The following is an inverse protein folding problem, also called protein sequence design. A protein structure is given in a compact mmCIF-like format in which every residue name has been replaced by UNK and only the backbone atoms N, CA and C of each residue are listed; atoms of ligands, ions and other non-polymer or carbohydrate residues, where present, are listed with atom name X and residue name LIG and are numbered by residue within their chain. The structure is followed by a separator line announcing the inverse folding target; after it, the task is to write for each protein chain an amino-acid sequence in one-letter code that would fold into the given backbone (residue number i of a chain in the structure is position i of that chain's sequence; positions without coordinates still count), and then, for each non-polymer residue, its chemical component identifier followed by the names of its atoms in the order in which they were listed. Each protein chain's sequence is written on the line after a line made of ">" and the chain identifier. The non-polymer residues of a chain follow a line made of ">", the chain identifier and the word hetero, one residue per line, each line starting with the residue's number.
data_IF_903518832017
#
_entry.id   IF_903518832017
#
_cell.length_a   1.000
_cell.length_b   1.000
_cell.length_c   1.000
_cell.angle_alpha   90.00
_cell.angle_beta   90.00
_cell.angle_gamma   90.00
#
_symmetry.space_group_name_H-M   'P 1'
#
loop_
_entity.id
_entity.type
_entity.pdbx_description
1 polymer ?
#
# COMPACT_ATOMS: atom_id res chain seq x y z
N UNK A 1 -11.53 -23.11 -17.78
CA UNK A 1 -11.03 -24.02 -16.56
C UNK A 1 -11.60 -23.74 -15.26
N UNK A 2 -12.12 -24.37 -14.46
CA UNK A 2 -12.61 -24.68 -13.40
C UNK A 2 -11.93 -23.98 -12.30
N UNK A 3 -11.94 -23.09 -11.73
CA UNK A 3 -10.51 -22.69 -10.57
C UNK A 3 -10.22 -23.83 -9.66
N UNK A 4 -9.38 -23.38 -8.81
CA UNK A 4 -8.34 -24.48 -8.42
C UNK A 4 -9.43 -24.72 -6.63
N UNK A 5 -9.46 -25.49 -5.97
CA UNK A 5 -10.33 -25.64 -5.09
C UNK A 5 -10.36 -24.75 -3.98
N UNK A 6 -9.18 -23.66 -4.04
CA UNK A 6 -8.31 -23.16 -3.17
C UNK A 6 -8.29 -21.44 -3.30
N UNK A 7 -8.82 -21.45 -4.65
CA UNK A 7 -8.61 -19.92 -5.62
C UNK A 7 -9.78 -19.13 -4.70
N UNK A 8 -8.98 -18.23 -4.38
CA UNK A 8 -9.69 -17.38 -3.20
C UNK A 8 -9.59 -15.71 -4.06
N UNK A 9 -9.42 -15.52 -5.17
CA UNK A 9 -9.24 -14.59 -6.01
C UNK A 9 -10.78 -13.47 -6.03
N UNK A 10 -10.71 -12.52 -5.86
CA UNK A 10 -11.92 -12.22 -5.85
C UNK A 10 -11.69 -11.35 -7.43
N UNK A 11 -12.80 -11.98 -8.19
CA UNK A 11 -13.24 -11.22 -9.54
C UNK A 11 -14.40 -11.36 -9.92
N UNK A 12 -15.16 -9.95 -10.08
CA UNK A 12 -16.80 -9.91 -10.37
C UNK A 12 -17.45 -10.00 -11.60
N UNK A 13 -18.77 -9.93 -11.36
CA UNK A 13 -19.80 -10.59 -12.49
C UNK A 13 -19.60 -9.06 -13.27
N UNK A 14 -20.08 -8.94 -14.31
CA UNK A 14 -20.53 -7.54 -14.91
C UNK A 14 -21.98 -6.89 -14.25
N UNK A 15 -22.53 -8.20 -13.46
CA UNK A 15 -23.58 -7.24 -12.52
C UNK A 15 -22.97 -7.16 -11.14
N UNK A 16 -21.93 -7.65 -10.65
CA UNK A 16 -21.53 -7.22 -9.63
C UNK A 16 -20.72 -5.65 -10.01
N UNK A 17 -19.61 -5.96 -11.32
CA UNK A 17 -19.50 -4.75 -11.14
C UNK A 17 -20.32 -3.50 -11.76
N UNK A 18 -21.54 -3.59 -12.45
CA UNK A 18 -22.01 -2.23 -12.32
C UNK A 18 -22.74 -2.04 -10.91
N UNK A 19 -23.25 -2.92 -9.92
CA UNK A 19 -23.72 -2.63 -8.97
C UNK A 19 -22.82 -1.97 -7.51
N UNK A 20 -21.44 -2.37 -7.73
CA UNK A 20 -20.41 -1.80 -6.89
C UNK A 20 -19.59 -0.31 -7.49
N UNK A 21 -19.76 0.29 -8.90
CA UNK A 21 -19.52 1.24 -9.55
C UNK A 21 -20.42 2.01 -8.76
N UNK A 22 -21.51 2.22 -8.66
CA UNK A 22 -22.56 3.18 -8.54
C UNK A 22 -22.94 3.19 -7.11
N UNK A 23 -21.96 2.44 -6.28
CA UNK A 23 -21.11 3.01 -4.93
C UNK A 23 -20.31 3.92 -4.73
N UNK A 24 -19.51 4.11 -5.95
CA UNK A 24 -18.17 4.96 -6.07
C UNK A 24 -19.10 6.58 -6.12
N UNK A 25 -18.41 7.04 -5.94
CA UNK A 25 -18.37 9.19 -5.83
C UNK A 25 -17.92 8.95 -7.41
N UNK A 26 -19.30 10.00 -8.42
CA UNK A 26 -18.85 10.32 -9.64
C UNK A 26 -18.51 12.08 -10.01
N UNK A 27 -17.67 12.89 -9.51
CA UNK A 27 -17.45 14.16 -9.29
C UNK A 27 -17.94 14.66 -10.66
N UNK A 28 -19.41 15.42 -10.53
CA UNK A 28 -19.78 16.44 -11.76
C UNK A 28 -19.02 17.84 -12.17
N UNK A 29 -18.09 17.89 -11.40
CA UNK A 29 -17.38 19.20 -11.79
C UNK A 29 -17.54 20.50 -10.72
N UNK A 30 -17.88 19.55 -9.67
CA UNK A 30 -18.78 20.66 -8.17
C UNK A 30 -17.30 20.55 -7.49
N UNK A 31 -17.10 21.56 -6.43
CA UNK A 31 -15.62 21.45 -5.47
C UNK A 31 -16.53 20.62 -4.56
N UNK A 32 -15.54 19.78 -3.95
CA UNK A 32 -15.78 18.44 -3.23
C UNK A 32 -15.33 19.15 -1.56
N UNK A 33 -16.10 18.72 -0.84
CA UNK A 33 -15.89 18.79 0.72
C UNK A 33 -15.01 17.65 1.16
N UNK A 34 -14.28 17.72 2.33
CA UNK A 34 -13.73 16.57 3.39
C UNK A 34 -15.01 15.48 3.11
N UNK A 35 -15.72 16.08 3.92
CA UNK A 35 -17.11 15.44 4.37
C UNK A 35 -17.65 14.45 3.47
N UNK A 36 -17.73 15.09 2.23
CA UNK A 36 -18.09 14.24 0.55
C UNK A 36 -17.28 13.29 0.41
N UNK A 37 -16.23 13.38 0.65
CA UNK A 37 -14.92 12.42 -0.20
C UNK A 37 -14.27 11.53 0.93
N UNK A 38 -15.07 11.47 2.44
CA UNK A 38 -14.40 10.61 3.30
C UNK A 38 -15.09 9.29 3.50
N UNK A 39 -14.17 8.46 3.49
CA UNK A 39 -14.50 6.87 3.26
C UNK A 39 -15.40 6.71 2.07
N UNK A 40 -14.82 7.31 0.61
CA UNK A 40 -15.17 7.59 -0.76
C UNK A 40 -13.99 6.63 -1.53
N UNK A 41 -15.06 5.87 -2.69
CA UNK A 41 -13.94 6.15 -3.72
C UNK A 41 -14.39 7.15 -5.04
N UNK A 42 -13.42 7.61 -5.17
CA UNK A 42 -13.84 8.06 -6.81
C UNK A 42 -13.69 7.82 -7.85
N UNK A 43 -14.09 7.45 -8.55
CA UNK A 43 -13.78 6.83 -10.05
C UNK A 43 -14.20 8.47 -10.85
N UNK A 44 -12.92 8.19 -11.50
CA UNK A 44 -11.96 9.45 -12.00
C UNK A 44 -11.08 9.63 -12.81
N UNK A 45 -10.74 10.50 -13.45
CA UNK A 45 -9.10 10.40 -13.55
C UNK A 45 -8.65 11.44 -12.58
N UNK A 46 -7.54 11.06 -12.04
CA UNK A 46 -6.75 12.17 -10.67
C UNK A 46 -6.62 13.36 -11.19
N UNK A 47 -5.98 13.74 -12.69
CA UNK A 47 -5.97 15.12 -13.12
C UNK A 47 -7.67 16.26 -12.96
N UNK A 48 -8.63 15.73 -13.63
CA UNK A 48 -9.70 16.20 -13.80
C UNK A 48 -10.36 16.42 -11.91
N UNK A 49 -9.86 15.54 -11.29
CA UNK A 49 -10.32 15.37 -9.48
C UNK A 49 -9.52 16.55 -8.97
N UNK A 50 -8.18 16.75 -8.58
CA UNK A 50 -7.55 17.87 -8.28
C UNK A 50 -8.08 18.84 -8.05
N UNK A 51 -8.47 19.45 -9.10
CA UNK A 51 -8.55 21.22 -8.65
C UNK A 51 -10.19 21.32 -7.98
N UNK A 52 -11.04 19.48 -8.05
CA UNK A 52 -12.44 19.73 -7.32
C UNK A 52 -12.11 19.54 -5.61
N UNK A 53 -10.68 18.59 -5.59
CA UNK A 53 -10.27 17.95 -3.89
C UNK A 53 -10.21 19.58 -2.81
N UNK A 54 -10.89 19.63 -1.62
CA UNK A 54 -10.72 20.31 -0.98
C UNK A 54 -8.72 20.67 -0.45
N UNK A 55 -8.10 21.06 0.35
CA UNK A 55 -7.30 21.64 0.41
C UNK A 55 -6.81 21.15 2.07
N UNK A 56 -5.67 20.91 2.23
CA UNK A 56 -4.87 20.38 3.84
C UNK A 56 -5.73 19.41 4.47
N UNK A 57 -6.03 18.56 3.54
CA UNK A 57 -7.36 17.71 4.41
C UNK A 57 -6.50 15.84 4.94
N UNK A 58 -5.22 16.19 3.84
CA UNK A 58 -4.46 14.55 4.25
C UNK A 58 -3.58 14.35 5.19
N UNK A 59 -3.24 13.48 6.14
CA UNK A 59 -2.48 12.97 6.99
C UNK A 59 -1.16 12.44 6.19
N UNK A 60 -1.75 11.39 5.71
CA UNK A 60 -0.81 10.55 5.10
C UNK A 60 -1.28 10.40 3.36
N UNK A 61 -0.45 10.14 2.91
CA UNK A 61 -0.77 10.43 1.18
C UNK A 61 0.28 8.64 0.66
N UNK A 62 -0.84 8.10 0.42
CA UNK A 62 0.26 6.71 -0.55
C UNK A 62 -0.12 6.67 -2.13
N UNK A 63 1.44 6.93 -2.61
CA UNK A 63 1.18 7.13 -4.16
C UNK A 63 1.60 5.77 -4.87
N UNK A 64 0.89 4.88 -5.70
CA UNK A 64 1.11 3.74 -6.63
C UNK A 64 1.12 4.00 -8.17
N UNK A 65 1.89 5.09 -8.62
CA UNK A 65 1.68 5.71 -9.99
C UNK A 65 1.82 4.73 -10.76
N UNK A 66 0.98 4.96 -12.25
CA UNK A 66 2.01 3.96 -13.52
C UNK A 66 3.19 3.88 -13.53
N UNK A 67 3.62 2.90 -13.75
CA UNK A 67 5.43 3.07 -13.89
C UNK A 67 5.81 3.30 -15.06
N UNK A 68 7.17 3.47 -15.73
CA UNK A 68 7.13 3.51 -17.32
C UNK A 68 7.58 2.42 -17.65
N UNK A 69 6.62 1.81 -18.00
CA UNK A 69 6.36 0.29 -18.30
C UNK A 69 5.47 0.04 -19.33
N UNK A 70 5.17 -0.60 -20.23
CA UNK A 70 4.49 -1.19 -20.85
C UNK A 70 3.74 -1.95 -20.30
N UNK A 71 2.59 -1.42 -20.18
CA UNK A 71 1.19 -2.28 -19.26
C UNK A 71 -0.09 -1.92 -19.91
N UNK A 72 -0.94 -2.90 -19.93
CA UNK A 72 -2.03 -2.95 -20.51
C UNK A 72 -3.01 -3.28 -18.82
N UNK A 73 -3.77 -1.37 -18.44
CA UNK A 73 -4.67 -1.56 -17.48
C UNK A 73 -5.98 -1.79 -18.04
N UNK A 74 -6.89 -3.07 -18.23
CA UNK A 74 -8.17 -3.39 -18.84
C UNK A 74 -8.26 -2.48 -20.00
N UNK A 75 -7.55 -2.18 -20.75
CA UNK A 75 -7.52 -1.52 -22.12
C UNK A 75 -6.95 -0.27 -21.93
N UNK A 76 -6.91 0.64 -21.40
CA UNK A 76 -5.92 1.77 -20.92
C UNK A 76 -4.28 0.85 -21.06
N UNK A 77 -3.81 1.82 -22.36
CA UNK A 77 -2.30 1.06 -22.08
C UNK A 77 -1.56 2.53 -22.04
N UNK A 78 -0.38 2.19 -20.79
CA UNK A 78 0.72 2.92 -20.53
C UNK A 78 1.88 2.46 -21.32
N UNK A 79 2.15 3.65 -22.52
CA UNK A 79 3.22 3.10 -23.17
C UNK A 79 4.67 3.26 -22.38
N UNK A 80 6.00 3.09 -22.90
CA UNK A 80 7.48 3.80 -22.44
C UNK A 80 7.47 5.01 -23.09
N UNK A 81 7.64 5.87 -21.77
CA UNK A 81 8.24 7.25 -22.04
C UNK A 81 9.73 7.02 -22.34
N UNK A 82 10.20 8.58 -22.79
CA UNK A 82 11.77 8.96 -22.55
C UNK A 82 11.11 9.75 -21.11
N UNK A 83 12.92 9.55 -20.46
CA UNK A 83 12.36 9.55 -18.81
C UNK A 83 12.09 11.56 -18.62
N UNK A 84 12.42 12.49 -20.09
CA UNK A 84 11.75 13.66 -19.67
C UNK A 84 10.40 13.93 -19.93
N UNK A 85 10.03 12.84 -20.87
CA UNK A 85 8.23 12.60 -20.89
C UNK A 85 7.69 12.17 -20.03
N UNK A 86 8.30 10.73 -18.64
CA UNK A 86 7.99 10.41 -18.52
C UNK A 86 7.83 11.52 -16.62
N UNK A 87 8.95 12.09 -16.38
CA UNK A 87 8.83 13.03 -15.63
C UNK A 87 8.40 14.40 -15.81
N UNK A 88 7.42 14.81 -16.88
CA UNK A 88 6.56 15.82 -17.22
C UNK A 88 5.82 15.65 -16.66
N UNK A 89 5.01 14.19 -17.12
CA UNK A 89 3.61 13.77 -17.40
C UNK A 89 3.51 13.48 -15.00
N UNK A 90 4.63 13.12 -14.62
CA UNK A 90 4.55 12.54 -12.87
C UNK A 90 4.64 14.14 -12.84
N UNK A 91 5.37 15.72 -12.97
CA UNK A 91 5.20 16.69 -12.19
C UNK A 91 3.26 17.42 -12.75
N UNK A 92 3.18 16.91 -13.82
CA UNK A 92 1.64 17.48 -14.07
C UNK A 92 0.58 17.49 -13.05
N UNK A 93 0.25 16.13 -12.59
CA UNK A 93 -0.28 15.76 -11.35
C UNK A 93 0.30 15.99 -9.99
N UNK A 94 1.69 15.40 -9.76
CA UNK A 94 2.07 15.57 -8.82
C UNK A 94 2.12 16.95 -7.63
N UNK A 95 2.86 18.21 -8.57
CA UNK A 95 2.64 19.35 -8.20
C UNK A 95 1.35 19.62 -7.24
N UNK A 96 0.54 19.68 -8.43
CA UNK A 96 -1.22 20.14 -7.96
C UNK A 96 -1.37 19.26 -6.94
N UNK A 97 -1.22 18.30 -6.47
CA UNK A 97 -1.48 17.34 -5.22
C UNK A 97 -0.92 17.54 -4.14
N UNK A 98 0.12 18.47 -4.36
CA UNK A 98 0.69 18.98 -2.90
C UNK A 98 -0.06 19.94 -2.10
N UNK A 99 -1.00 20.58 -2.95
CA UNK A 99 -1.93 21.40 -1.95
C UNK A 99 -3.17 20.45 -0.90
N UNK A 100 -3.67 19.25 -1.18
CA UNK A 100 -3.96 18.81 0.05
C UNK A 100 -3.36 17.76 0.93
N UNK A 101 -1.86 18.27 1.12
CA UNK A 101 -1.06 18.19 2.84
C UNK A 101 -1.61 18.70 3.43
N UNK A 102 -1.51 17.77 4.41
CA UNK A 102 -1.49 18.73 5.84
C UNK A 102 0.11 19.03 5.89
N UNK A 103 0.42 20.08 6.71
CA UNK A 103 1.45 20.89 7.51
C UNK A 103 2.32 19.59 8.02
N UNK A 104 1.70 18.37 8.50
CA UNK A 104 3.11 17.35 9.23
C UNK A 104 2.92 16.42 8.32
N UNK A 105 1.89 16.17 7.34
CA UNK A 105 1.42 15.12 6.61
C UNK A 105 2.92 14.35 6.05
N UNK A 106 2.36 12.96 5.68
CA UNK A 106 3.67 11.77 5.40
C UNK A 106 3.22 11.58 3.91
N UNK A 107 4.29 11.33 3.20
CA UNK A 107 3.74 10.79 1.69
C UNK A 107 4.78 9.82 1.01
N UNK A 108 4.23 8.17 0.85
CA UNK A 108 4.79 7.20 0.49
C UNK A 108 4.84 7.31 -1.10
N UNK A 109 5.44 7.03 -1.87
CA UNK A 109 5.37 7.02 -3.13
C UNK A 109 6.22 5.20 -3.65
N UNK A 110 5.36 4.40 -4.31
CA UNK A 110 5.94 3.39 -4.87
C UNK A 110 6.54 3.72 -6.35
N UNK A 111 7.67 3.23 -6.26
CA UNK A 111 8.49 3.44 -7.49
C UNK A 111 9.18 1.82 -8.25
N UNK A 112 9.54 1.83 -9.01
CA UNK A 112 10.65 0.91 -9.87
C UNK A 112 11.82 1.13 -9.65
N UNK A 113 13.01 0.63 -9.94
CA UNK A 113 14.19 0.78 -10.13
C UNK A 113 15.01 2.24 -11.35
N UNK A 114 13.98 1.97 -12.00
CA UNK A 114 14.13 3.00 -13.61
C UNK A 114 13.94 4.44 -13.31
N UNK A 115 12.70 4.40 -12.41
CA UNK A 115 11.98 5.60 -12.48
C UNK A 115 12.04 6.26 -11.02
N UNK A 116 12.90 5.61 -9.95
CA UNK A 116 13.31 6.22 -8.63
C UNK A 116 13.81 7.17 -8.91
N UNK A 117 15.03 7.27 -9.29
CA UNK A 117 15.59 8.44 -9.72
C UNK A 117 15.29 10.23 -9.96
N UNK A 118 14.03 9.61 -11.21
CA UNK A 118 13.44 10.91 -11.32
C UNK A 118 12.47 11.26 -10.62
N UNK A 119 11.40 10.24 -9.71
CA UNK A 119 10.37 10.51 -8.97
C UNK A 119 11.33 11.17 -7.77
N UNK A 120 12.55 11.05 -7.21
CA UNK A 120 13.29 11.02 -5.96
C UNK A 120 13.69 12.28 -6.65
N UNK A 121 14.14 12.85 -7.86
CA UNK A 121 14.49 14.02 -7.92
C UNK A 121 13.68 15.20 -7.73
N UNK A 122 11.93 15.11 -8.44
CA UNK A 122 11.27 15.67 -8.37
C UNK A 122 10.45 16.13 -7.14
N UNK A 123 10.29 15.00 -6.65
CA UNK A 123 9.67 14.68 -5.34
C UNK A 123 10.49 15.58 -3.76
N UNK A 124 11.76 15.47 -4.32
CA UNK A 124 13.09 16.02 -3.27
C UNK A 124 13.29 17.58 -3.28
N UNK A 125 12.34 18.49 -4.50
CA UNK A 125 12.30 19.74 -5.04
C UNK A 125 10.94 20.30 -3.94
N UNK A 126 9.99 19.52 -3.32
CA UNK A 126 9.06 20.16 -2.74
C UNK A 126 9.17 19.36 -1.38
N UNK A 127 9.53 18.22 -1.09
CA UNK A 127 9.32 17.23 -0.11
C UNK A 127 10.28 17.43 0.85
N UNK A 128 10.56 17.07 1.92
CA UNK A 128 11.65 16.41 2.56
C UNK A 128 11.66 14.90 2.37
N UNK A 129 12.79 14.28 1.56
CA UNK A 129 13.08 12.54 1.64
C UNK A 129 13.59 12.42 2.73
N UNK A 130 12.89 11.20 3.54
CA UNK A 130 13.22 10.97 4.88
C UNK A 130 13.89 9.15 4.60
N UNK A 131 13.61 8.62 3.62
CA UNK A 131 14.03 7.04 3.17
C UNK A 131 13.53 6.67 1.89
N UNK A 132 14.39 5.59 1.76
CA UNK A 132 14.38 5.11 0.71
C UNK A 132 14.30 3.21 1.24
N UNK A 133 12.64 2.71 1.08
CA UNK A 133 12.48 1.41 1.29
C UNK A 133 12.51 0.69 0.30
N UNK A 134 13.30 -0.90 0.22
CA UNK A 134 13.57 -1.61 -0.51
C UNK A 134 12.22 -2.52 -0.50
N UNK A 135 11.12 -2.92 -1.29
CA UNK A 135 10.43 -4.10 -0.82
C UNK A 135 10.94 -5.08 -1.62
N UNK A 136 11.40 -6.70 -1.38
CA UNK A 136 11.61 -7.78 -2.19
C UNK A 136 10.25 -8.26 -2.19
N UNK A 137 10.19 -8.19 -4.00
CA UNK A 137 8.93 -9.17 -4.70
C UNK A 137 9.20 -10.43 -5.21
N UNK A 138 9.34 -11.69 -4.67
CA UNK A 138 9.19 -12.90 -4.90
C UNK A 138 9.01 -13.06 -6.47
N UNK A 139 8.36 -12.52 -7.17
CA UNK A 139 7.88 -12.81 -8.60
C UNK A 139 8.55 -11.67 -9.92
N UNK A 140 8.53 -12.38 -10.25
CA UNK A 140 9.14 -12.30 -12.10
C UNK A 140 9.99 -12.53 -13.00
N UNK A 141 9.74 -12.36 -14.15
CA UNK A 141 10.64 -13.98 -15.04
C UNK A 141 12.21 -13.68 -14.60
N UNK A 142 12.29 -14.99 -15.07
CA UNK A 142 14.53 -15.05 -15.03
C UNK A 142 14.98 -13.91 -15.97
N UNK A 143 15.96 -13.44 -15.95
CA UNK A 143 16.62 -13.15 -17.27
C UNK A 143 17.68 -13.46 -17.56
N UNK A 144 18.24 -13.47 -18.74
CA UNK A 144 19.00 -14.57 -19.17
C UNK A 144 20.49 -13.62 -19.82
N UNK A 145 20.64 -12.22 -19.89
CA UNK A 145 21.35 -11.32 -19.98
C UNK A 145 21.99 -10.02 -19.34
N UNK A 146 20.95 -10.30 -17.78
CA UNK A 146 20.85 -9.22 -16.48
C UNK A 146 20.31 -9.82 -15.74
N UNK A 147 20.56 -9.49 -14.12
CA UNK A 147 19.93 -9.61 -12.93
C UNK A 147 18.40 -9.76 -13.31
N UNK A 148 17.91 -10.18 -12.82
CA UNK A 148 16.17 -10.87 -12.25
C UNK A 148 16.12 -9.60 -11.47
N UNK A 149 14.59 -8.44 -11.70
CA UNK A 149 14.32 -8.04 -11.30
C UNK A 149 13.73 -8.05 -10.18
N UNK A 150 13.91 -8.26 -8.90
CA UNK A 150 12.66 -8.95 -7.70
C UNK A 150 11.85 -7.65 -6.44
N UNK A 151 12.83 -6.53 -7.05
CA UNK A 151 12.50 -5.47 -5.90
C UNK A 151 11.56 -3.83 -5.96
N UNK A 152 10.38 -3.44 -6.10
CA UNK A 152 10.41 -2.08 -6.16
C UNK A 152 11.20 -1.33 -4.67
N UNK A 153 10.62 0.02 -4.76
CA UNK A 153 11.31 0.88 -3.93
C UNK A 153 9.60 1.88 -3.59
N UNK A 154 10.10 2.32 -2.56
CA UNK A 154 9.05 2.93 -1.77
C UNK A 154 9.95 4.02 -1.01
N UNK A 155 9.61 5.25 -1.72
CA UNK A 155 10.24 6.89 -1.31
C UNK A 155 9.32 7.15 -0.34
N UNK A 156 10.15 7.25 0.92
CA UNK A 156 9.63 7.59 2.05
C UNK A 156 9.56 9.78 2.31
N UNK A 157 8.67 10.60 2.39
CA UNK A 157 8.76 11.40 2.47
C UNK A 157 8.10 12.39 3.51
N UNK A 158 8.10 13.48 4.02
CA UNK A 158 7.48 14.46 4.91
C UNK A 158 7.64 15.57 3.96
N UNK A 159 5.72 16.48 4.34
CA UNK A 159 5.74 18.11 4.21
C UNK A 159 6.81 18.68 5.03
N UNK A 160 7.08 18.42 6.60
CA UNK A 160 8.04 19.30 7.18
C UNK A 160 8.71 17.89 8.13
N UNK A 161 9.42 18.39 9.58
CA UNK A 161 10.27 18.04 9.88
C UNK A 161 9.08 17.36 11.20
N UNK A 162 8.08 17.94 11.53
CA UNK A 162 7.21 17.32 12.70
C UNK A 162 6.26 16.28 11.28
N UNK A 163 6.25 15.17 12.06
CA UNK A 163 5.26 13.86 10.91
C UNK A 163 5.38 13.17 11.85
N UNK A 164 4.36 11.90 11.88
CA UNK A 164 4.13 11.08 13.08
C UNK A 164 4.99 9.90 12.00
N UNK A 165 5.46 9.15 13.11
CA UNK A 165 6.11 8.03 13.20
C UNK A 165 6.15 7.41 14.27
N UNK A 166 5.31 6.14 14.24
CA UNK A 166 5.27 4.99 15.51
C UNK A 166 6.22 3.58 15.14
N UNK A 167 6.79 4.46 15.87
CA UNK A 167 8.00 3.12 15.25
C UNK A 167 7.55 1.53 15.97
N UNK A 168 7.49 1.77 17.40
CA UNK A 168 6.42 0.45 18.18
C UNK A 168 5.47 -0.21 17.11
N UNK A 169 4.89 0.56 16.60
CA UNK A 169 3.63 -0.30 16.00
C UNK A 169 4.43 -0.97 14.92
N UNK A 170 5.23 -0.68 14.29
CA UNK A 170 5.92 -1.68 13.22
C UNK A 170 7.09 -2.32 13.33
N UNK A 171 7.28 -3.39 14.62
CA UNK A 171 8.31 -4.01 14.81
C UNK A 171 7.86 -4.75 14.73
N UNK A 172 8.99 -5.86 13.89
CA UNK A 172 8.83 -7.26 13.44
C UNK A 172 9.21 -8.31 14.31
N UNK A 173 8.40 -9.17 14.11
CA UNK A 173 8.70 -10.25 15.29
C UNK A 173 9.14 -11.15 14.45
N UNK A 174 10.37 -11.68 14.96
CA UNK A 174 11.00 -12.46 14.31
C UNK A 174 11.58 -13.62 15.44
N UNK A 175 11.36 -14.49 15.01
CA UNK A 175 11.93 -16.20 15.13
C UNK A 175 13.60 -16.42 15.68
N UNK A 176 13.89 -16.64 16.81
CA UNK A 176 15.18 -16.48 17.70
C UNK A 176 15.81 -17.56 16.74
N UNK A 177 17.48 -17.58 15.92
CA UNK A 177 17.51 -18.66 15.75
C UNK A 177 19.06 -19.25 16.67
N UNK A 178 20.01 -17.80 17.03
CA UNK A 178 20.80 -17.67 17.94
C UNK A 178 20.67 -17.15 19.27
N UNK A 179 19.75 -17.60 20.27
CA UNK A 179 19.82 -16.60 21.24
C UNK A 179 20.75 -16.32 21.99
N UNK A 180 21.32 -15.10 22.19
CA UNK A 180 22.34 -14.72 23.31
C UNK A 180 21.91 -14.44 24.73
N UNK A 181 22.33 -14.83 25.48
CA UNK A 181 21.88 -15.11 27.05
C UNK A 181 22.74 -13.70 27.76
N UNK A 182 22.51 -13.52 28.71
CA UNK A 182 23.66 -12.63 29.77
C UNK A 182 24.16 -14.15 30.48
N UNK A 183 25.51 -13.61 31.58
CA UNK A 183 26.15 -14.30 32.53
C UNK A 183 25.36 -15.42 33.01
N UNK A 184 24.39 -14.41 33.60
CA UNK A 184 23.39 -14.91 34.28
C UNK A 184 22.52 -16.02 33.88
N UNK A 185 22.55 -16.42 32.24
CA UNK A 185 21.71 -17.67 31.52
C UNK A 185 20.27 -16.60 31.08
N UNK A 186 19.85 -15.58 31.54
CA UNK A 186 18.60 -14.68 31.29
C UNK A 186 18.66 -14.13 29.57
N UNK A 187 17.53 -14.56 29.08
CA UNK A 187 17.25 -13.87 27.23
C UNK A 187 18.07 -12.29 27.12
N UNK A 188 18.98 -11.78 26.58
CA UNK A 188 19.16 -10.86 26.74
C UNK A 188 18.25 -9.67 25.65
N UNK A 189 18.10 -10.09 24.40
CA UNK A 189 17.04 -9.68 23.34
C UNK A 189 16.15 -9.84 22.86
N UNK A 190 15.26 -11.06 23.65
CA UNK A 190 14.54 -12.02 22.85
C UNK A 190 12.87 -12.50 23.92
N UNK A 191 11.96 -12.92 23.87
CA UNK A 191 11.18 -13.21 24.55
C UNK A 191 11.21 -14.74 24.51
N UNK A 192 10.97 -15.64 25.82
CA UNK A 192 10.50 -17.10 25.88
C UNK A 192 9.33 -17.44 25.73
N UNK A 193 8.71 -18.01 24.57
CA UNK A 193 7.36 -18.04 24.76
C UNK A 193 6.93 -19.64 24.49
N UNK A 194 6.13 -20.29 24.81
CA UNK A 194 5.39 -21.83 24.73
C UNK A 194 5.26 -21.72 22.70
N UNK A 195 5.38 -21.30 22.27
CA UNK A 195 5.47 -21.14 21.18
C UNK A 195 7.20 -21.42 20.08
N UNK A 196 7.77 -20.69 21.17
CA UNK A 196 9.36 -20.74 20.78
C UNK A 196 10.03 -19.73 21.02
N UNK A 197 10.85 -19.01 20.71
CA UNK A 197 11.84 -17.37 21.17
C UNK A 197 11.61 -16.84 20.35
N UNK A 198 11.14 -15.69 20.42
CA UNK A 198 11.23 -14.64 19.51
C UNK A 198 11.77 -13.08 20.20
N UNK A 199 11.99 -12.62 18.77
CA UNK A 199 12.65 -11.14 19.40
C UNK A 199 11.59 -10.03 18.38
N UNK A 200 11.63 -8.71 18.86
CA UNK A 200 11.15 -8.01 18.46
C UNK A 200 11.60 -6.78 17.73
N UNK A 201 12.31 -6.82 16.88
CA UNK A 201 13.24 -6.02 15.61
C UNK A 201 12.66 -4.77 15.42
N UNK A 202 13.18 -3.64 15.61
CA UNK A 202 12.81 -2.26 14.50
C UNK A 202 13.06 -2.42 13.61
N UNK A 203 12.08 -1.91 12.93
CA UNK A 203 11.96 -1.89 11.21
C UNK A 203 13.14 -1.73 10.47
N UNK A 204 13.28 -1.98 9.59
CA UNK A 204 14.66 -1.42 8.46
C UNK A 204 14.06 -1.26 7.49
N UNK A 205 14.61 -0.65 6.51
CA UNK A 205 13.96 -0.05 4.88
C UNK A 205 14.51 -1.14 4.03
N UNK A 206 14.61 -2.50 4.65
CA UNK A 206 15.15 -3.39 3.78
C UNK A 206 13.87 -4.42 4.27
N UNK A 207 12.63 -4.68 3.35
CA UNK A 207 11.13 -5.69 3.43
C UNK A 207 11.63 -6.83 2.85
N UNK A 208 11.69 -7.67 3.29
CA UNK A 208 11.60 -9.22 2.82
C UNK A 208 10.47 -10.18 2.97
N UNK A 209 9.65 -9.36 4.16
CA UNK A 209 8.62 -10.57 4.84
C UNK A 209 7.55 -10.57 4.55
N UNK A 210 7.46 -9.77 3.16
CA UNK A 210 6.00 -9.72 2.50
C UNK A 210 5.62 -9.91 1.38
N UNK A 211 4.51 -10.91 1.04
CA UNK A 211 4.93 -11.31 -0.20
C UNK A 211 3.59 -10.86 -1.28
N UNK A 212 3.66 -11.02 -2.38
CA UNK A 212 2.60 -10.42 -3.64
C UNK A 212 1.61 -11.62 -3.41
N UNK A 213 0.52 -10.85 -3.46
CA UNK A 213 -0.73 -11.03 -3.13
C UNK A 213 -1.08 -12.64 -3.99
N UNK A 214 -1.54 -14.09 -3.93
CA UNK A 214 -1.58 -14.66 -4.42
C UNK A 214 -2.72 -15.45 -4.40
N UNK A 215 -3.01 -16.33 -5.27
CA UNK A 215 -4.87 -17.14 -5.64
C UNK A 215 -5.64 -17.62 -4.37
N UNK A 216 -4.65 -18.05 -3.50
CA UNK A 216 -5.20 -18.67 -2.32
C UNK A 216 -4.89 -17.73 -1.27
N UNK A 217 -4.67 -16.09 -1.14
CA UNK A 217 -5.12 -15.44 -0.33
C UNK A 217 -6.73 -14.47 -0.46
N UNK A 218 -6.77 -14.43 0.46
CA UNK A 218 -8.56 -13.69 0.78
C UNK A 218 -8.27 -12.33 0.33
N UNK A 219 -6.98 -11.50 0.63
CA UNK A 219 -6.92 -10.47 -0.39
C UNK A 219 -6.63 -10.28 -1.68
N UNK A 220 -6.40 -11.61 -2.48
CA UNK A 220 -6.30 -11.40 -3.58
C UNK A 220 -7.30 -10.71 -4.97
N UNK A 221 -6.91 -10.51 -5.77
CA UNK A 221 -7.50 -9.59 -6.97
C UNK A 221 -7.04 -10.03 -7.97
N UNK A 222 -7.98 -10.06 -9.30
CA UNK A 222 -7.89 -10.32 -10.66
C UNK A 222 -6.98 -8.91 -11.09
N UNK A 223 -6.61 -7.65 -10.39
CA UNK A 223 -5.63 -6.62 -10.66
C UNK A 223 -3.77 -7.28 -10.40
N UNK A 224 -4.05 -6.58 -11.89
CA UNK A 224 -2.49 -7.20 -12.15
C UNK A 224 -1.00 -6.88 -11.54
N UNK A 225 -1.10 -5.41 -10.75
CA UNK A 225 -0.53 -4.82 -9.92
C UNK A 225 -0.39 -4.55 -8.20
N UNK A 226 -1.34 -5.66 -7.87
CA UNK A 226 -1.87 -5.31 -6.63
C UNK A 226 -0.77 -5.46 -5.64
N UNK A 227 -1.04 -4.08 -4.58
CA UNK A 227 -0.06 -4.24 -3.31
C UNK A 227 -0.71 -5.06 -2.39
N UNK A 228 0.36 -5.76 -1.87
CA UNK A 228 -0.14 -6.24 -0.37
C UNK A 228 -0.67 -5.12 0.60
N UNK A 229 -1.87 -6.04 1.30
CA UNK A 229 -2.50 -5.14 2.55
C UNK A 229 -1.10 -5.04 3.76
N UNK A 230 0.10 -6.30 3.74
CA UNK A 230 0.73 -6.21 5.24
C UNK A 230 1.31 -4.53 4.59
N UNK A 231 1.71 -4.93 3.74
CA UNK A 231 2.80 -3.62 2.91
C UNK A 231 2.00 -2.21 3.13
N UNK A 232 0.72 -2.09 3.02
CA UNK A 232 0.19 -0.79 3.01
C UNK A 232 0.06 -0.39 4.61
N UNK A 233 -0.23 -1.42 5.54
CA UNK A 233 -0.45 -1.41 6.62
C UNK A 233 0.42 -1.00 7.72
N UNK A 234 1.94 -1.78 7.14
CA UNK A 234 3.22 -0.61 7.76
C UNK A 234 3.08 0.39 7.62
N UNK A 235 3.04 1.07 6.21
CA UNK A 235 2.80 2.46 6.07
C UNK A 235 2.32 3.38 6.75
N UNK A 236 0.63 2.54 7.13
CA UNK A 236 -0.21 3.89 7.33
C UNK A 236 -0.14 3.06 9.25
N UNK A 237 0.16 2.69 9.53
CA UNK A 237 0.46 2.15 11.00
C UNK A 237 1.77 3.56 11.76
N UNK A 238 2.81 3.10 10.79
CA UNK A 238 4.09 4.06 10.81
C UNK A 238 3.65 5.51 10.99
N UNK A 239 2.72 6.05 9.73
CA UNK A 239 2.92 6.98 9.67
C UNK A 239 1.25 7.88 9.99
N UNK A 240 0.71 7.28 10.65
CA UNK A 240 -0.53 7.63 11.00
C UNK A 240 -1.29 7.31 12.18
N UNK A 241 -2.26 7.96 12.68
CA UNK A 241 -3.11 7.51 14.46
C UNK A 241 -4.28 7.32 13.98
N UNK A 242 -5.15 6.41 14.45
CA UNK A 242 -7.25 6.18 13.54
C UNK A 242 -7.52 7.71 14.07
N UNK A 243 -8.54 8.02 13.07
CA UNK A 243 -9.19 8.69 12.35
C UNK A 243 -8.01 9.56 11.54
N UNK A 244 -6.85 9.86 11.16
CA UNK A 244 -6.46 10.40 10.02
C UNK A 244 -6.98 9.88 8.95
N UNK A 245 -6.15 11.02 7.64
CA UNK A 245 -6.96 10.81 6.25
C UNK A 245 -5.66 10.47 5.65
N UNK A 246 -6.39 9.35 5.05
CA UNK A 246 -5.03 8.59 4.23
C UNK A 246 -5.63 8.71 2.74
N UNK A 247 -4.99 9.15 2.13
CA UNK A 247 -5.54 9.26 0.47
C UNK A 247 -4.69 8.69 -0.72
N UNK A 248 -5.08 8.19 -1.92
CA UNK A 248 -4.67 7.53 -2.43
C UNK A 248 -5.00 7.83 -3.94
N UNK A 249 -4.17 8.67 -4.79
CA UNK A 249 -4.65 9.17 -5.87
C UNK A 249 -4.58 8.10 -7.21
N UNK A 250 -4.25 6.93 -6.83
CA UNK A 250 -3.94 5.70 -7.87
C UNK A 250 -4.57 4.79 -7.18
N UNK A 251 -5.71 4.16 -6.84
CA UNK A 251 -6.01 3.29 -6.00
C UNK A 251 -6.13 1.88 -6.62
N UNK A 252 -6.36 1.57 -7.53
CA UNK A 252 -6.60 0.39 -8.04
C UNK A 252 -6.96 -0.38 -7.54
N UNK A 253 -6.72 -1.37 -7.06
CA UNK A 253 -7.94 -2.97 -6.79
C UNK A 253 -8.43 -2.62 -5.00
N UNK A 254 -7.65 -0.90 -4.64
CA UNK A 254 -8.46 -0.40 -3.38
C UNK A 254 -7.51 -0.87 -1.73
N UNK A 255 -6.27 -1.61 -2.23
CA UNK A 255 -5.35 -1.92 -0.96
C UNK A 255 -5.50 -0.94 -0.01
N UNK A 256 -5.23 0.27 -0.61
CA UNK A 256 -4.61 1.46 0.56
C UNK A 256 -6.00 1.75 1.43
N UNK A 257 -7.36 1.70 0.91
CA UNK A 257 -8.36 2.37 1.48
C UNK A 257 -9.21 1.12 2.36
N UNK A 258 -9.33 -0.45 1.86
CA UNK A 258 -8.98 -1.52 2.47
C UNK A 258 -8.25 -1.59 3.72
N UNK A 259 -7.36 -1.11 3.53
CA UNK A 259 -6.60 -1.45 4.75
C UNK A 259 -6.38 -0.60 5.77
N UNK A 260 -6.44 1.39 5.30
CA UNK A 260 -7.27 2.09 5.94
C UNK A 260 -8.51 1.70 6.97
N UNK A 261 -9.14 1.47 6.45
CA UNK A 261 -10.86 1.28 7.03
C UNK A 261 -10.42 -0.11 8.08
N UNK A 262 -9.69 -1.09 7.61
CA UNK A 262 -9.06 -2.08 8.86
C UNK A 262 -8.59 -1.54 9.60
N UNK A 263 -7.87 -0.32 9.47
CA UNK A 263 -7.06 0.13 10.84
C UNK A 263 -7.44 1.14 11.17
N UNK A 264 -8.76 1.58 11.09
CA UNK A 264 -9.49 2.83 11.54
C UNK A 264 -9.47 3.94 11.30
N UNK A 265 -9.02 3.99 10.10
CA UNK A 265 -8.19 5.72 9.40
C UNK A 265 -9.62 5.73 8.74
N UNK A 266 -9.33 7.10 8.30
CA UNK A 266 -10.69 7.66 7.41
C UNK A 266 -9.92 7.70 6.18
N UNK A 267 -10.53 7.54 4.78
CA UNK A 267 -9.83 7.54 3.62
C UNK A 267 -10.42 8.10 2.55
N UNK A 268 -10.14 8.12 1.31
CA UNK A 268 -10.24 8.67 0.14
C UNK A 268 -8.89 8.19 -1.15
N UNK A 269 -9.68 7.42 -2.15
CA UNK A 269 -8.98 7.21 -3.61
C UNK A 269 -9.58 7.42 -4.54
N UNK A 270 -8.76 7.55 -5.70
CA UNK A 270 -9.21 8.07 -6.93
C UNK A 270 -8.87 7.04 -7.95
N UNK A 271 -9.53 6.18 -8.96
CA UNK A 271 -9.02 5.07 -9.77
C UNK A 271 -10.15 5.69 -10.65
N UNK A 272 -9.44 5.46 -12.05
CA UNK A 272 -10.07 6.01 -13.51
C UNK A 272 -10.83 4.38 -14.39
N UNK A 273 -10.50 3.54 -13.64
CA UNK A 273 -11.16 2.15 -14.48
C UNK A 273 -12.23 1.75 -13.80
N UNK A 274 -13.29 1.78 -14.39
CA UNK A 274 -14.68 1.30 -13.66
C UNK A 274 -14.65 -0.04 -12.95
N UNK A 275 -13.75 -1.02 -13.53
CA UNK A 275 -13.72 -2.98 -12.92
C UNK A 275 -12.85 -2.21 -12.05
N UNK A 276 -12.00 -1.66 -11.34
CA UNK A 276 -10.89 -2.10 -10.52
C UNK A 276 -11.31 -0.91 -9.32
N UNK A 277 -12.16 0.48 -9.77
CA UNK A 277 -13.15 1.41 -8.65
C UNK A 277 -14.51 0.43 -8.16
N UNK A 278 -15.00 -0.67 -8.76
CA UNK A 278 -16.02 -1.36 -8.29
C UNK A 278 -15.31 -2.62 -7.74
N UNK A 279 -13.91 -3.48 -7.99
CA UNK A 279 -13.15 -4.09 -7.38
C UNK A 279 -12.97 -3.42 -5.55
N UNK A 280 -12.79 -2.27 -5.82
CA UNK A 280 -12.23 -1.70 -4.68
C UNK A 280 -13.26 -1.23 -3.71
N UNK A 281 -14.74 -0.99 -3.77
CA UNK A 281 -15.72 -1.03 -3.16
C UNK A 281 -16.44 -2.13 -2.99
N UNK A 282 -16.19 -3.49 -3.28
CA UNK A 282 -16.60 -4.84 -2.96
C UNK A 282 -15.60 -5.41 -1.93
N UNK A 283 -13.86 -4.79 -2.18
CA UNK A 283 -13.48 -5.07 -1.36
C UNK A 283 -13.55 -4.24 0.23
N UNK A 284 -14.11 -3.01 0.17
CA UNK A 284 -14.42 -2.45 1.16
C UNK A 284 -15.86 -3.22 2.15
N UNK A 285 -16.67 -3.88 1.50
CA UNK A 285 -17.75 -4.51 2.10
C UNK A 285 -16.87 -5.51 2.58
N UNK A 286 -16.65 -6.28 1.55
CA UNK A 286 -15.89 -7.20 2.80
C UNK A 286 -14.75 -7.29 3.69
N UNK A 287 -14.06 -6.19 3.67
CA UNK A 287 -13.32 -5.82 4.72
C UNK A 287 -14.66 -5.59 6.31
N UNK A 288 -16.01 -5.70 5.94
CA UNK A 288 -16.55 -5.08 7.59
C UNK A 288 -16.82 -6.61 7.93
N UNK A 289 -16.60 -8.00 7.14
CA UNK A 289 -16.94 -9.61 7.76
C UNK A 289 -15.30 -9.36 8.23
N UNK A 290 -14.47 -9.26 7.43
CA UNK A 290 -12.71 -10.03 7.86
C UNK A 290 -12.08 -8.44 7.72
N UNK A 291 -11.81 -8.10 9.05
CA UNK A 291 -11.00 -7.22 9.66
C UNK A 291 -9.47 -8.05 9.64
N UNK A 292 -8.91 -9.15 9.25
CA UNK A 292 -7.64 -9.56 9.18
C UNK A 292 -6.52 -8.66 8.16
N UNK A 293 -5.62 -8.71 8.61
CA UNK A 293 -4.41 -8.38 7.78
C UNK A 293 -3.16 -9.21 7.68
N UNK A 294 -2.71 -9.88 6.38
CA UNK A 294 -2.35 -11.30 6.58
C UNK A 294 -1.05 -10.64 7.11
N UNK A 295 0.07 -11.43 8.21
CA UNK A 295 0.82 -11.71 8.76
C UNK A 295 1.38 -10.77 9.75
N UNK A 296 -0.23 -9.88 10.32
CA UNK A 296 -0.43 -8.51 11.42
C UNK A 296 -1.43 -9.63 11.92
N UNK A 297 -1.08 -9.48 13.87
CA UNK A 297 -1.83 -10.12 14.27
C UNK A 297 -1.45 -10.05 15.96
N UNK A 298 -3.36 -9.11 16.76
CA UNK A 298 -2.50 -8.60 18.28
C UNK A 298 -1.64 -7.74 17.91
N UNK A 299 -1.45 -6.76 17.64
CA UNK A 299 -0.65 -5.30 16.96
C UNK A 299 0.73 -5.87 16.30
N UNK A 300 1.38 -6.70 15.90
CA UNK A 300 2.54 -6.98 16.17
C UNK A 300 2.32 -7.53 14.51
N UNK A 301 3.84 -6.96 13.85
CA UNK A 301 3.91 -7.91 12.38
C UNK A 301 4.70 -8.89 12.91
N UNK A 302 4.85 -9.86 11.96
CA UNK A 302 5.35 -11.01 11.73
C UNK A 302 6.17 -11.50 10.28
N UNK A 303 7.32 -12.10 10.52
CA UNK A 303 8.16 -12.30 9.64
C UNK A 303 7.24 -13.27 8.60
N UNK A 304 7.44 -14.00 7.39
CA UNK A 304 6.75 -14.16 6.34
C UNK A 304 6.46 -15.50 6.94
N UNK A 305 5.16 -16.35 6.92
CA UNK A 305 4.91 -17.94 7.49
C UNK A 305 4.52 -17.70 8.29
N UNK A 306 5.55 -16.93 9.37
CA UNK A 306 5.49 -17.27 10.94
C UNK A 306 3.96 -17.38 11.65
N UNK A 307 3.26 -16.53 11.11
CA UNK A 307 2.06 -16.47 12.06
C UNK A 307 1.23 -17.39 11.57
N UNK A 308 0.98 -18.03 10.11
CA UNK A 308 0.43 -19.48 9.84
C UNK A 308 0.69 -19.94 10.30
N UNK A 309 2.05 -20.91 10.78
CA UNK A 309 2.61 -21.79 11.33
C UNK A 309 2.38 -21.56 12.97
N UNK A 310 2.30 -20.67 13.87
CA UNK A 310 1.82 -20.78 15.01
C UNK A 310 0.50 -20.97 14.92
N UNK A 311 -0.60 -20.29 14.29
CA UNK A 311 -1.70 -20.86 14.01
C UNK A 311 -2.33 -22.46 14.10
N UNK A 312 -1.75 -22.92 12.98
CA UNK A 312 -1.56 -24.34 13.22
C UNK A 312 -0.91 -25.15 14.05
N UNK A 313 -0.15 -24.68 14.83
CA UNK A 313 0.16 -25.25 16.06
C UNK A 313 -0.56 -25.43 17.34
N UNK A 314 -2.01 -24.26 17.28
CA UNK A 314 -2.73 -24.29 18.21
C UNK A 314 -4.49 -25.35 17.61
N UNK A 315 -4.32 -25.66 16.58
CA UNK A 315 -5.72 -26.76 16.02
C UNK A 315 -4.76 -27.82 15.98
#
# INVERSE_FOLDING_TARGET
>A
MTPAKNNRTLILSEEDTRRYANECLQPDGSQLSEAMIENRILQADITNVLPLLPASFVDLLIIDPPYNLRKNFNGLQFGLMQDEEYASWFRMWFVPLLRVLKPDASVYICTEWRTTPIIQSIAGEYLRIRNRITWEREKGKGAMNNWKNCSEDILFLTHSDKYVFNVDAVKLKRKVLAPYRSDEGKPKDWEETVDGNFRSTHPSNLWTDISVPFWSMPENTEHPTQKPEKLIAKLILASSNPGDFVFDPFLGSGTTAVTAKKLKRRYCGVEIDQKYAALSAARLVRSEEDTTIQGYDGECFYERNTLQYLKKKKE
#
